data_IF_518642202961
#
_entry.id   IF_518642202961
#
_cell.length_a   1.000
_cell.length_b   1.000
_cell.length_c   1.000
_cell.angle_alpha   90.00
_cell.angle_beta   90.00
_cell.angle_gamma   90.00
#
_symmetry.space_group_name_H-M   'P 1'
#
loop_
_entity.id
_entity.type
_entity.pdbx_description
1 polymer ?
#
# COMPACT_ATOMS: atom_id res chain seq x y z
N UNK A 1 -11.37 -21.05 -48.94
CA UNK A 1 -10.08 -20.68 -48.25
C UNK A 1 -9.84 -19.86 -47.15
N UNK A 2 -10.86 -18.57 -47.10
CA UNK A 2 -10.53 -16.83 -47.35
C UNK A 2 -10.82 -16.31 -45.77
N UNK A 3 -11.96 -17.04 -45.27
CA UNK A 3 -12.33 -17.60 -43.75
C UNK A 3 -11.76 -17.42 -42.78
N UNK A 4 -10.86 -18.41 -43.14
CA UNK A 4 -9.31 -19.11 -41.68
C UNK A 4 -8.83 -17.87 -41.82
N UNK A 5 -8.21 -17.12 -42.44
CA UNK A 5 -7.19 -15.94 -42.63
C UNK A 5 -7.86 -15.11 -41.67
N UNK A 6 -8.88 -14.15 -41.46
CA UNK A 6 -9.66 -13.34 -40.94
C UNK A 6 -9.69 -14.24 -39.74
N UNK A 7 -10.09 -14.75 -39.07
CA UNK A 7 -10.08 -16.02 -37.52
C UNK A 7 -9.22 -15.91 -37.12
N UNK A 8 -8.20 -16.04 -37.82
CA UNK A 8 -6.54 -16.35 -37.31
C UNK A 8 -6.23 -14.92 -37.14
N UNK A 9 -6.38 -13.83 -38.20
CA UNK A 9 -6.03 -12.37 -37.49
C UNK A 9 -6.56 -11.75 -36.22
N UNK A 10 -7.65 -12.53 -36.27
CA UNK A 10 -8.66 -11.72 -34.69
C UNK A 10 -8.25 -12.29 -34.04
N UNK A 11 -8.10 -13.50 -33.81
CA UNK A 11 -7.33 -14.41 -32.79
C UNK A 11 -6.01 -13.54 -32.06
N UNK A 12 -5.08 -13.68 -33.12
CA UNK A 12 -3.78 -13.01 -32.86
C UNK A 12 -3.83 -11.36 -32.32
N UNK A 13 -5.15 -10.59 -32.79
CA UNK A 13 -5.23 -9.55 -31.85
C UNK A 13 -5.78 -9.38 -30.52
N UNK A 14 -6.58 -10.69 -30.31
CA UNK A 14 -6.82 -10.39 -28.91
C UNK A 14 -5.47 -11.51 -27.87
N UNK A 15 -4.58 -11.78 -28.47
CA UNK A 15 -3.30 -12.24 -27.46
C UNK A 15 -2.49 -10.89 -26.99
N UNK A 16 -3.15 -9.74 -27.61
CA UNK A 16 -1.84 -9.20 -27.19
C UNK A 16 -1.91 -8.14 -26.28
N UNK A 17 -2.93 -8.43 -24.99
CA UNK A 17 -3.14 -7.39 -24.13
C UNK A 17 -2.82 -8.15 -22.68
N UNK A 18 -1.22 -7.94 -22.11
CA UNK A 18 -0.86 -8.60 -21.08
C UNK A 18 -0.03 -7.33 -20.59
N UNK A 19 -0.56 -6.65 -19.90
CA UNK A 19 -0.49 -5.56 -18.87
C UNK A 19 0.18 -6.51 -17.22
N UNK A 20 1.41 -6.16 -17.36
CA UNK A 20 2.21 -6.44 -15.95
C UNK A 20 1.67 -6.36 -15.11
N UNK A 21 0.99 -6.36 -13.99
CA UNK A 21 1.24 -5.30 -13.21
C UNK A 21 1.84 -6.21 -11.89
N UNK A 22 2.88 -5.17 -12.05
CA UNK A 22 3.93 -4.99 -11.25
C UNK A 22 3.76 -4.53 -9.14
N UNK A 23 2.63 -5.27 -9.12
CA UNK A 23 2.17 -4.62 -7.96
C UNK A 23 1.54 -5.69 -6.87
N UNK A 24 1.02 -6.24 -5.95
CA UNK A 24 0.96 -7.04 -5.10
C UNK A 24 -0.37 -6.22 -4.07
N UNK A 25 -1.27 -6.98 -3.07
CA UNK A 25 -1.93 -6.32 -2.53
C UNK A 25 -1.08 -6.82 -1.20
N UNK A 26 -1.05 -5.75 -0.19
CA UNK A 26 -1.02 -6.39 1.86
C UNK A 26 -2.08 -5.87 2.31
N UNK A 27 -2.88 -6.77 3.50
CA UNK A 27 -3.45 -6.39 4.22
C UNK A 27 -2.76 -5.94 5.35
N UNK A 28 -2.66 -4.47 6.18
CA UNK A 28 -2.46 -4.31 7.27
C UNK A 28 -3.71 -3.53 8.03
N UNK A 29 -3.58 -3.79 9.51
CA UNK A 29 -4.96 -3.12 10.06
C UNK A 29 -4.55 -2.77 11.37
N UNK A 30 -4.56 -1.79 12.00
CA UNK A 30 -5.04 -1.56 13.69
C UNK A 30 -5.85 -2.10 14.30
N UNK A 31 -5.66 -3.21 15.38
CA UNK A 31 -6.74 -3.64 15.97
C UNK A 31 -6.64 -2.71 17.63
N UNK A 32 -8.07 -2.58 18.12
CA UNK A 32 -7.83 -1.77 19.51
C UNK A 32 -7.65 -0.26 19.68
N UNK A 33 -7.16 0.27 18.21
CA UNK A 33 -6.56 1.52 17.88
C UNK A 33 -5.11 1.78 18.27
N UNK A 34 -4.22 1.07 18.42
CA UNK A 34 -2.76 1.19 18.58
C UNK A 34 -1.76 0.87 17.07
N UNK A 35 -1.14 1.60 17.07
CA UNK A 35 0.32 1.50 15.88
C UNK A 35 0.15 0.34 15.66
N UNK A 36 0.14 -0.10 14.47
CA UNK A 36 0.88 -1.48 13.72
C UNK A 36 1.78 -1.25 12.57
N UNK A 37 2.85 -2.42 12.48
CA UNK A 37 3.29 -2.65 11.18
C UNK A 37 3.42 -3.55 10.61
N UNK A 38 3.54 -3.54 9.33
CA UNK A 38 2.80 -4.78 8.85
C UNK A 38 3.97 -5.03 7.59
N UNK A 39 4.82 -5.58 7.58
CA UNK A 39 6.10 -5.83 6.75
C UNK A 39 5.30 -6.34 5.42
N UNK A 40 5.81 -5.53 3.98
CA UNK A 40 5.77 -6.27 3.40
C UNK A 40 6.77 -7.23 2.46
N UNK A 41 6.47 -7.97 2.19
CA UNK A 41 6.63 -9.58 1.46
C UNK A 41 7.85 -9.07 0.45
N UNK A 42 9.03 -8.52 -0.10
CA UNK A 42 9.61 -7.98 -1.14
C UNK A 42 11.11 -8.49 -0.99
N UNK A 43 11.85 -8.90 -1.87
CA UNK A 43 13.13 -8.76 -2.59
C UNK A 43 13.56 -7.88 -3.50
N UNK A 44 11.91 -7.02 -3.92
CA UNK A 44 12.48 -5.85 -5.23
C UNK A 44 11.98 -4.59 -4.64
N UNK A 45 12.40 -3.72 -5.20
CA UNK A 45 12.38 -2.38 -4.80
C UNK A 45 11.21 -1.41 -4.99
N UNK A 46 10.66 -1.35 -3.77
CA UNK A 46 9.12 -0.61 -3.75
C UNK A 46 9.46 0.97 -4.26
N UNK A 47 8.28 0.91 -5.16
CA UNK A 47 7.96 1.97 -6.41
C UNK A 47 6.95 3.27 -5.55
N UNK A 48 6.21 2.40 -4.74
CA UNK A 48 4.91 3.15 -4.16
C UNK A 48 4.16 2.18 -3.60
N UNK A 49 3.04 2.53 -2.26
CA UNK A 49 1.92 2.05 -1.95
C UNK A 49 0.83 2.71 -1.67
N UNK A 50 -0.48 2.58 -2.20
CA UNK A 50 -1.55 3.07 -2.21
C UNK A 50 -2.66 2.78 -1.29
N UNK A 51 -3.53 3.31 -0.51
CA UNK A 51 -4.61 2.75 -0.22
C UNK A 51 -5.61 2.33 -1.61
N UNK A 52 -6.13 0.37 -1.06
CA UNK A 52 -6.61 0.55 -2.33
C UNK A 52 -8.04 0.21 -1.74
N UNK A 53 -8.29 -0.17 -0.46
CA UNK A 53 -9.94 -0.55 -0.04
C UNK A 53 -9.26 -0.58 1.41
N UNK A 54 -10.17 0.26 1.86
CA UNK A 54 -10.19 -0.12 3.74
C UNK A 54 -11.36 -0.91 3.79
N UNK A 55 -11.23 -1.81 5.08
CA UNK A 55 -12.26 -2.46 5.88
C UNK A 55 -13.12 -1.53 6.59
N UNK A 56 -14.69 -1.58 5.88
CA UNK A 56 -15.87 -0.60 6.71
C UNK A 56 -15.92 -1.81 8.32
N UNK A 57 -15.80 -0.97 9.20
CA UNK A 57 -16.20 0.56 9.33
C UNK A 57 -15.25 1.55 9.85
N UNK A 58 -14.24 0.70 9.41
CA UNK A 58 -12.75 1.45 9.67
C UNK A 58 -12.71 2.57 8.78
N UNK A 59 -12.01 3.37 9.54
CA UNK A 59 -11.95 4.93 8.60
C UNK A 59 -10.50 4.89 8.71
N UNK A 60 -9.79 4.68 7.29
CA UNK A 60 -8.31 4.97 7.06
C UNK A 60 -8.24 6.46 5.90
N UNK A 61 -8.12 7.29 6.97
CA UNK A 61 -8.19 8.81 6.67
C UNK A 61 -7.53 9.16 5.35
N UNK A 62 -6.11 9.17 5.14
CA UNK A 62 -5.30 9.87 4.70
C UNK A 62 -4.04 9.59 5.03
N UNK A 63 -2.97 9.53 3.56
CA UNK A 63 -1.76 8.90 4.22
C UNK A 63 -0.61 9.83 5.08
N UNK A 64 -0.41 9.55 6.05
CA UNK A 64 0.25 10.67 7.00
C UNK A 64 -0.32 10.72 8.02
N UNK A 65 -1.74 10.14 8.18
CA UNK A 65 -2.97 10.50 9.41
C UNK A 65 -3.04 9.38 9.84
N UNK A 66 -3.18 8.18 9.54
CA UNK A 66 -3.71 6.92 10.49
C UNK A 66 -3.12 5.99 9.04
N UNK A 67 -2.33 6.31 8.53
CA UNK A 67 -1.34 4.86 7.61
C UNK A 67 -0.31 5.64 6.77
N UNK A 68 0.34 5.07 6.49
CA UNK A 68 1.53 5.46 5.76
C UNK A 68 2.35 4.07 5.58
N UNK A 69 3.91 4.45 5.22
CA UNK A 69 4.79 3.41 4.87
C UNK A 69 6.23 3.91 4.90
N UNK A 70 7.29 3.08 5.11
CA UNK A 70 8.56 3.27 5.32
C UNK A 70 9.12 2.51 4.74
N UNK A 71 10.40 2.03 3.92
CA UNK A 71 11.25 1.06 3.30
C UNK A 71 10.49 -0.16 3.24
N UNK A 72 10.41 -0.74 3.76
CA UNK A 72 9.84 -2.53 3.50
C UNK A 72 8.47 -2.50 4.63
N UNK A 73 7.82 -2.03 5.09
CA UNK A 73 6.67 -1.83 5.86
C UNK A 73 5.78 -0.48 5.61
N UNK A 74 4.28 -1.08 6.23
CA UNK A 74 3.42 -0.06 5.97
C UNK A 74 3.05 -0.13 7.57
N UNK A 75 2.81 1.19 8.02
CA UNK A 75 2.30 1.40 9.66
C UNK A 75 0.90 2.08 9.08
N UNK A 76 -0.17 1.02 10.29
CA UNK A 76 -1.88 1.61 10.90
C UNK A 76 -1.60 2.19 12.12
N UNK A 77 -2.99 3.37 12.33
CA UNK A 77 -3.07 3.57 13.62
C UNK A 77 -4.53 3.79 13.48
N UNK A 78 -5.29 4.42 14.81
CA UNK A 78 -6.51 4.53 15.02
C UNK A 78 -7.54 3.90 14.38
N UNK A 79 -7.60 2.27 14.34
CA UNK A 79 -8.23 1.71 14.19
C UNK A 79 -8.42 1.28 12.73
N UNK A 80 -7.38 2.11 11.56
CA UNK A 80 -7.45 1.81 9.96
C UNK A 80 -6.84 0.45 9.55
N UNK A 81 -8.44 -0.06 8.93
CA UNK A 81 -7.96 -1.53 8.43
C UNK A 81 -8.22 -1.21 6.91
N UNK A 82 -7.24 -2.08 6.08
CA UNK A 82 -6.94 -1.70 4.93
C UNK A 82 -6.47 -2.45 3.93
N UNK A 83 -6.49 -2.85 2.38
CA UNK A 83 -5.81 -3.34 1.46
C UNK A 83 -4.46 -2.00 1.28
N UNK A 84 -3.73 -2.49 0.85
CA UNK A 84 -2.35 -1.60 0.72
C UNK A 84 -2.16 -1.99 -0.88
N UNK A 85 -1.97 -1.32 -1.87
CA UNK A 85 -1.09 -1.83 -3.09
C UNK A 85 0.13 -1.37 -3.49
N UNK A 86 0.72 -2.38 -3.20
CA UNK A 86 2.41 -2.34 -3.34
C UNK A 86 2.59 -2.54 -4.44
N UNK A 87 3.18 -1.37 -5.24
CA UNK A 87 3.88 -1.00 -6.43
C UNK A 87 5.37 -1.66 -6.62
N UNK A 88 5.95 -2.61 -7.37
CA UNK A 88 7.61 -2.53 -7.58
C UNK A 88 8.18 -2.02 -8.83
N UNK A 89 9.12 -1.44 -8.53
CA UNK A 89 9.93 -0.77 -9.33
C UNK A 89 10.74 -1.98 -10.57
N UNK A 90 9.77 -2.03 -11.54
CA UNK A 90 10.44 -3.40 -12.77
C UNK A 90 11.51 -2.79 -13.70
N UNK A 91 12.51 -3.38 -13.76
CA UNK A 91 13.23 -3.07 -15.04
C UNK A 91 12.86 -2.63 -16.32
N UNK A 92 11.59 -1.95 -16.26
CA UNK A 92 10.84 -2.07 -17.81
C UNK A 92 11.01 -0.66 -18.04
N UNK A 93 11.59 -0.34 -19.15
CA UNK A 93 12.20 0.69 -20.37
C UNK A 93 11.08 1.27 -20.21
N UNK A 94 10.47 1.93 -19.22
CA UNK A 94 9.26 3.64 -20.28
C UNK A 94 10.42 4.56 -20.17
N UNK A 95 9.71 5.14 -21.69
CA UNK A 95 10.32 6.38 -21.85
C UNK A 95 9.93 7.68 -20.47
N UNK A 96 10.49 7.70 -19.49
CA UNK A 96 9.78 9.13 -18.96
C UNK A 96 9.63 10.04 -19.75
N UNK A 97 8.11 9.69 -20.08
CA UNK A 97 7.20 11.08 -20.27
C UNK A 97 6.80 11.86 -19.18
N UNK A 98 8.00 12.51 -18.82
CA UNK A 98 7.33 13.74 -17.92
C UNK A 98 6.21 13.63 -16.75
N UNK A 99 6.71 13.59 -15.62
CA UNK A 99 6.74 13.07 -14.22
C UNK A 99 7.27 13.02 -12.93
N UNK A 100 7.92 14.38 -12.47
CA UNK A 100 8.77 14.60 -11.66
C UNK A 100 9.14 13.37 -10.68
N UNK A 101 10.34 13.38 -10.27
CA UNK A 101 10.89 11.98 -9.59
C UNK A 101 10.41 13.17 -7.97
N UNK A 102 9.68 12.67 -7.64
CA UNK A 102 8.92 12.38 -6.12
C UNK A 102 9.24 10.99 -5.85
N UNK A 103 9.23 10.37 -6.65
CA UNK A 103 9.67 8.48 -5.99
C UNK A 103 11.20 8.52 -5.45
N UNK A 104 11.28 9.33 -4.36
CA UNK A 104 12.41 9.02 -3.82
C UNK A 104 11.68 7.48 -2.22
N UNK A 105 12.04 7.11 -1.66
CA UNK A 105 11.82 6.05 -0.59
C UNK A 105 10.99 7.17 0.50
N UNK A 106 10.04 7.24 0.35
CA UNK A 106 9.18 8.46 1.63
C UNK A 106 9.69 7.78 2.48
N UNK A 107 10.57 8.41 3.04
CA UNK A 107 10.80 8.05 4.65
C UNK A 107 9.84 9.20 5.53
N UNK A 108 8.76 8.40 5.25
CA UNK A 108 7.77 9.02 6.40
C UNK A 108 7.62 8.59 7.29
N UNK A 109 8.65 9.49 8.61
CA UNK A 109 8.76 9.15 9.94
C UNK A 109 7.13 8.66 10.08
N UNK A 110 6.37 7.86 10.91
CA UNK A 110 5.26 7.85 11.64
C UNK A 110 4.81 8.91 12.43
N UNK A 111 3.94 9.59 12.37
CA UNK A 111 3.65 10.58 13.53
C UNK A 111 3.43 9.80 14.78
N UNK A 112 4.50 10.09 15.90
CA UNK A 112 4.71 9.46 16.89
C UNK A 112 2.87 8.77 17.46
N UNK A 113 3.13 7.71 17.99
CA UNK A 113 1.95 6.60 18.54
C UNK A 113 1.99 7.70 19.11
N UNK A 114 0.26 7.75 19.32
CA UNK A 114 -0.87 8.59 20.27
C UNK A 114 -0.96 7.59 21.58
N UNK A 115 0.16 6.91 22.22
CA UNK A 115 0.00 5.77 22.49
C UNK A 115 1.28 5.53 23.98
N UNK A 116 2.79 5.98 23.22
CA UNK A 116 4.00 5.93 23.77
C UNK A 116 3.78 6.46 25.12
N UNK A 117 3.14 7.44 25.23
CA UNK A 117 2.71 7.79 26.91
C UNK A 117 1.85 7.17 27.40
N UNK A 118 0.28 6.92 26.70
CA UNK A 118 -0.95 6.75 27.36
C UNK A 118 -1.04 4.90 28.23
N UNK A 119 -0.08 4.37 28.26
CA UNK A 119 -0.22 2.88 28.75
C UNK A 119 -0.06 3.40 30.29
N UNK A 120 1.01 4.20 30.72
CA UNK A 120 1.01 5.38 32.02
C UNK A 120 0.13 5.85 32.71
N UNK A 121 -0.60 6.52 31.15
CA UNK A 121 -1.78 7.24 31.91
C UNK A 121 -3.26 6.10 32.13
N UNK A 122 -3.44 5.13 31.52
CA UNK A 122 -4.60 4.32 31.96
C UNK A 122 -4.25 3.73 33.48
N UNK A 123 -2.76 3.47 33.44
CA UNK A 123 -2.63 2.92 35.20
C UNK A 123 -2.70 4.08 35.63
N UNK A 124 -2.18 5.09 35.53
CA UNK A 124 -2.56 6.89 36.71
C UNK A 124 -3.98 6.65 36.91
N UNK A 125 -4.88 6.53 35.85
CA UNK A 125 -6.41 7.21 35.89
C UNK A 125 -7.22 5.57 36.32
N UNK A 126 -6.26 4.25 36.84
CA UNK A 126 -6.68 3.32 37.30
C UNK A 126 -6.21 3.32 39.04
N UNK A 127 -5.25 4.28 39.52
CA UNK A 127 -5.00 4.65 40.33
C UNK A 127 -5.57 5.51 41.08
N UNK A 128 -6.60 6.55 40.78
CA UNK A 128 -6.88 7.41 41.07
C UNK A 128 -8.20 7.24 41.45
N UNK A 129 -7.84 6.69 43.08
CA UNK A 129 -9.68 6.24 43.65
C UNK A 129 -9.93 7.91 44.57
#
# INVERSE_FOLDING_TARGET
MNAILHILGLFLLFLSSQAQDNCILVKCGSHGGEFRECKVPTDRTIADIYKEKEAKPYNCRGRNENWGFMNDYIWVVEQCRAHFRVCYSGSSSIPSSGGSSQFGAQTQTPPLPPGVGQQIQRIIDSMKF
#
